data_IF_523676950740
#
_entry.id   IF_523676950740
#
_cell.length_a   1.000
_cell.length_b   1.000
_cell.length_c   1.000
_cell.angle_alpha   90.00
_cell.angle_beta   90.00
_cell.angle_gamma   90.00
#
_symmetry.space_group_name_H-M   'P 1'
#
loop_
_entity.id
_entity.type
_entity.pdbx_description
1 polymer ?
#
# COMPACT_ATOMS: atom_id res chain seq x y z
N UNK A 1 26.83 17.58 -2.12
CA UNK A 1 27.22 16.85 -1.12
C UNK A 1 25.81 16.29 -0.51
N UNK A 2 24.52 17.44 -0.15
CA UNK A 2 23.47 17.30 0.19
C UNK A 2 22.27 16.42 -0.49
N UNK A 3 22.65 16.73 -2.11
CA UNK A 3 21.56 15.87 -3.16
C UNK A 3 21.83 14.40 -2.66
N UNK A 4 23.14 13.65 -2.16
CA UNK A 4 23.16 12.37 -1.89
C UNK A 4 22.36 11.73 -0.93
N UNK A 5 21.55 12.35 0.23
CA UNK A 5 20.66 12.15 1.11
C UNK A 5 19.56 12.60 1.29
N UNK A 6 18.69 13.02 -0.61
CA UNK A 6 17.46 13.73 -0.59
C UNK A 6 16.64 12.23 -0.60
N UNK A 7 15.68 12.42 0.30
CA UNK A 7 14.53 11.62 0.31
C UNK A 7 13.52 11.49 -0.63
N UNK A 8 12.51 11.10 -0.18
CA UNK A 8 11.46 10.82 -0.84
C UNK A 8 9.83 11.05 -0.32
N UNK A 9 9.56 12.48 -0.48
CA UNK A 9 7.92 12.60 0.30
C UNK A 9 6.92 11.53 0.28
N UNK A 10 6.25 11.11 1.19
CA UNK A 10 5.57 10.08 1.20
C UNK A 10 3.78 10.04 1.17
N UNK A 11 3.50 11.29 1.77
CA UNK A 11 2.61 11.91 1.82
C UNK A 11 1.73 12.03 -0.03
N UNK A 12 0.29 11.16 0.29
CA UNK A 12 -0.34 11.10 -1.19
C UNK A 12 0.21 9.94 -2.23
N UNK A 13 1.11 9.61 -1.91
CA UNK A 13 1.62 8.26 -2.69
C UNK A 13 0.85 7.43 -2.69
N UNK A 14 1.10 6.69 -3.31
CA UNK A 14 0.64 5.09 -3.18
C UNK A 14 1.75 3.88 -3.05
N UNK A 15 0.90 3.15 -1.70
CA UNK A 15 1.73 2.28 -1.53
C UNK A 15 0.71 0.99 -1.86
N UNK A 16 1.40 -0.23 -2.74
CA UNK A 16 0.96 -1.12 -2.95
C UNK A 16 1.29 -2.45 -1.89
N UNK A 17 0.64 -2.63 -1.46
CA UNK A 17 1.03 -4.07 -0.47
C UNK A 17 0.11 -5.58 -0.84
N UNK A 18 1.36 -6.11 -1.44
CA UNK A 18 1.06 -7.81 -2.01
C UNK A 18 0.93 -8.61 -0.51
N UNK A 19 0.06 -9.40 -0.40
CA UNK A 19 -0.45 -9.94 0.20
C UNK A 19 -1.08 -8.81 1.97
N UNK A 20 -2.45 -9.43 2.14
CA UNK A 20 -2.85 -8.32 2.87
C UNK A 20 -3.73 -8.95 3.79
N UNK A 21 -3.10 -9.81 4.67
CA UNK A 21 -3.06 -10.51 5.69
C UNK A 21 -2.97 -9.97 7.24
N UNK A 22 -2.71 -10.50 8.17
CA UNK A 22 -2.31 -10.31 9.28
C UNK A 22 -1.19 -8.65 9.50
N UNK A 23 -0.52 -8.87 8.78
CA UNK A 23 1.02 -7.82 9.05
C UNK A 23 0.77 -6.84 7.94
N UNK A 24 0.12 -7.36 6.88
CA UNK A 24 -0.72 -6.37 5.56
C UNK A 24 -1.32 -5.39 5.87
N UNK A 25 -2.24 -5.62 6.69
CA UNK A 25 -3.67 -5.20 7.33
C UNK A 25 -2.72 -3.99 8.39
N UNK A 26 -1.69 -3.97 9.13
CA UNK A 26 -1.25 -3.46 9.94
C UNK A 26 -0.26 -2.46 9.48
N UNK A 27 0.24 -2.81 8.15
CA UNK A 27 1.21 -2.01 7.25
C UNK A 27 0.11 -0.86 6.38
N UNK A 28 -1.00 -1.00 6.28
CA UNK A 28 -1.82 -0.45 5.53
C UNK A 28 -2.45 0.57 6.45
N UNK A 29 -2.65 0.27 7.53
CA UNK A 29 -3.35 1.25 8.31
C UNK A 29 -2.37 2.09 9.01
N UNK A 30 -1.01 1.83 9.38
CA UNK A 30 0.25 2.80 9.41
C UNK A 30 0.27 3.72 8.09
N UNK A 31 0.18 3.41 6.65
CA UNK A 31 0.63 3.46 5.94
C UNK A 31 -0.28 4.64 5.45
N UNK A 32 -1.63 4.84 5.75
CA UNK A 32 -2.85 5.73 5.91
C UNK A 32 -2.30 6.69 6.88
N UNK A 33 -2.31 6.36 8.33
CA UNK A 33 -1.72 7.64 9.29
C UNK A 33 -0.82 8.48 8.26
N UNK A 34 -0.21 7.98 7.42
CA UNK A 34 0.95 8.86 6.51
C UNK A 34 0.53 9.46 5.64
N UNK A 35 -1.13 9.39 5.42
CA UNK A 35 -1.73 10.34 4.15
C UNK A 35 -1.60 9.50 3.02
N UNK A 36 -0.80 8.37 2.88
CA UNK A 36 -0.85 7.69 1.76
C UNK A 36 -1.68 7.04 1.60
N UNK A 37 -1.91 6.65 0.08
CA UNK A 37 -3.17 5.98 -0.94
C UNK A 37 -2.96 4.60 -0.92
N UNK A 38 -3.42 3.40 0.01
CA UNK A 38 -3.25 2.23 0.00
C UNK A 38 -4.29 0.94 -1.19
N UNK A 39 -3.16 0.89 -1.89
CA UNK A 39 -3.73 -0.68 -2.68
C UNK A 39 -3.20 -1.72 -2.73
N UNK A 40 -4.21 -2.96 -2.23
CA UNK A 40 -3.83 -4.21 -1.96
C UNK A 40 -4.10 -5.17 -3.14
N UNK A 41 -3.18 -6.04 -3.27
CA UNK A 41 -3.00 -7.52 -3.95
C UNK A 41 -3.23 -8.53 -3.05
N UNK A 42 -4.46 -9.13 -2.54
CA UNK A 42 -4.20 -10.73 -2.31
C UNK A 42 -5.78 -11.36 -2.72
N UNK A 43 -4.72 -12.65 -3.11
CA UNK A 43 -6.00 -13.59 -3.64
C UNK A 43 -7.51 -13.74 -2.76
N UNK A 44 -7.23 -13.69 -1.50
CA UNK A 44 -7.78 -14.22 -0.48
C UNK A 44 -8.56 -13.25 0.35
N UNK A 45 -8.31 -12.17 0.02
CA UNK A 45 -8.74 -10.74 0.80
C UNK A 45 -10.33 -10.32 -0.11
N UNK A 46 -11.33 -10.60 0.92
CA UNK A 46 -12.74 -9.83 0.51
C UNK A 46 -13.05 -8.41 0.10
N UNK A 47 -13.64 -7.94 -0.83
CA UNK A 47 -14.01 -6.44 -1.07
C UNK A 47 -14.57 -5.96 0.16
N UNK A 48 -15.04 -6.52 1.07
CA UNK A 48 -16.26 -6.04 2.50
C UNK A 48 -14.79 -5.87 3.33
N UNK A 49 -13.56 -6.83 3.56
CA UNK A 49 -12.61 -6.51 4.46
C UNK A 49 -11.41 -5.26 3.87
N UNK A 50 -11.67 -5.27 2.00
CA UNK A 50 -11.08 -4.52 1.80
C UNK A 50 -11.12 -2.62 2.76
N UNK A 51 -12.91 -2.43 2.26
CA UNK A 51 -13.60 -1.42 2.83
C UNK A 51 -13.54 -1.37 3.83
N UNK A 52 -13.35 -2.40 4.85
CA UNK A 52 -13.18 -2.43 6.28
C UNK A 52 -11.74 -1.72 6.62
N UNK A 53 -10.60 -2.23 5.45
CA UNK A 53 -9.18 -1.57 5.77
C UNK A 53 -8.91 -0.37 5.12
N UNK A 54 -10.19 0.09 4.23
CA UNK A 54 -9.90 1.10 3.86
C UNK A 54 -8.67 1.39 3.00
N UNK A 55 -9.05 -0.03 1.88
CA UNK A 55 -7.90 -0.24 0.96
C UNK A 55 -8.25 -0.48 -0.68
N UNK A 56 -7.51 -0.22 -1.57
CA UNK A 56 -8.22 -0.74 -2.34
C UNK A 56 -8.15 -2.16 -3.04
N UNK A 57 -8.50 -3.05 -3.39
CA UNK A 57 -8.42 -3.95 -3.77
C UNK A 57 -8.34 -3.90 -5.19
N UNK A 58 -6.94 -4.82 -5.86
CA UNK A 58 -6.69 -4.35 -6.91
C UNK A 58 -5.82 -5.86 -7.41
N UNK A 59 -5.58 -5.77 -8.92
CA UNK A 59 -4.82 -6.87 -9.16
C UNK A 59 -3.80 -6.73 -9.43
N UNK A 60 -2.82 -7.69 -9.66
CA UNK A 60 -1.41 -7.75 -9.10
C UNK A 60 -0.53 -6.45 -10.45
N UNK A 61 -0.68 -6.87 -11.59
CA UNK A 61 -1.20 -5.82 -12.23
C UNK A 61 -0.99 -4.30 -12.17
N UNK A 62 -2.20 -4.14 -12.13
CA UNK A 62 -2.85 -2.77 -11.54
C UNK A 62 -1.80 -2.69 -10.07
N UNK A 63 -1.39 -2.71 -9.29
CA UNK A 63 -0.76 -2.45 -8.25
C UNK A 63 0.75 -2.00 -8.76
N UNK A 64 1.44 -3.23 -9.69
CA UNK A 64 2.45 -3.04 -10.01
C UNK A 64 2.70 -1.77 -11.24
N UNK A 65 1.32 -1.12 -11.97
CA UNK A 65 1.55 0.09 -12.66
C UNK A 65 1.51 1.20 -11.73
N UNK A 66 0.60 1.37 -10.43
CA UNK A 66 0.53 2.33 -9.95
C UNK A 66 1.19 2.73 -8.32
N UNK A 67 1.69 1.32 -8.02
CA UNK A 67 2.41 1.69 -6.37
C UNK A 67 3.87 2.68 -7.12
N UNK A 68 3.72 3.75 -5.87
CA UNK A 68 5.18 3.90 -5.90
C UNK A 68 6.18 3.63 -4.98
N UNK A 69 5.65 2.84 -3.92
CA UNK A 69 6.10 1.43 -3.06
C UNK A 69 5.47 0.67 -3.12
N UNK A 70 5.88 -0.55 -3.02
CA UNK A 70 5.58 -2.08 -2.56
C UNK A 70 6.07 -2.50 -1.25
N UNK A 71 4.87 -3.18 -0.94
CA UNK A 71 5.48 -4.53 0.14
C UNK A 71 4.96 -5.43 0.47
N UNK A 72 5.77 -6.57 0.50
CA UNK A 72 5.29 -7.56 -0.15
C UNK A 72 5.40 -8.21 1.74
N UNK A 73 4.49 -9.14 1.92
CA UNK A 73 3.87 -9.94 3.17
C UNK A 73 3.56 -11.92 2.84
#
# INVERSE_FOLDING_TARGET
>A
EKSRFMGVEITGKVLGIIGCGNIGSVVADRAQGLKMRVIAFDPYLGEDRATELGVEKVTLDELLARADFISLH
#
